data_IF_657049601255
#
_entry.id   IF_657049601255
#
_cell.length_a   1.000
_cell.length_b   1.000
_cell.length_c   1.000
_cell.angle_alpha   90.00
_cell.angle_beta   90.00
_cell.angle_gamma   90.00
#
_symmetry.space_group_name_H-M   'P 1'
#
loop_
_entity.id
_entity.type
_entity.pdbx_description
1 polymer ?
#
# COMPACT_ATOMS: atom_id res chain seq x y z
N UNK A 1 -17.15 -64.96 -2.31
CA UNK A 1 -18.38 -65.30 -2.61
C UNK A 1 -18.98 -64.24 -3.50
N UNK A 2 -19.18 -65.02 -4.61
CA UNK A 2 -20.28 -64.43 -5.74
C UNK A 2 -20.46 -62.98 -5.92
N UNK A 3 -19.70 -62.45 -7.31
CA UNK A 3 -20.53 -62.87 -8.76
C UNK A 3 -21.72 -62.06 -8.63
N UNK A 4 -22.31 -60.92 -9.96
CA UNK A 4 -22.32 -60.91 -11.22
C UNK A 4 -22.82 -59.67 -12.13
N UNK A 5 -22.53 -59.66 -13.56
CA UNK A 5 -23.18 -59.22 -14.43
C UNK A 5 -23.45 -57.83 -14.68
N UNK A 6 -22.49 -57.49 -15.64
CA UNK A 6 -23.15 -57.05 -16.94
C UNK A 6 -24.26 -57.04 -17.68
N UNK A 7 -24.53 -55.61 -18.32
CA UNK A 7 -25.47 -55.97 -19.44
C UNK A 7 -24.80 -54.58 -20.38
N UNK A 8 -24.59 -54.94 -20.92
CA UNK A 8 -24.18 -53.84 -22.57
C UNK A 8 -25.64 -53.61 -23.05
N UNK A 9 -25.88 -52.49 -23.71
CA UNK A 9 -26.80 -52.35 -24.87
C UNK A 9 -26.17 -51.14 -25.63
N UNK A 10 -25.52 -51.51 -27.19
CA UNK A 10 -25.34 -51.05 -28.08
C UNK A 10 -26.26 -50.28 -28.84
N UNK A 11 -26.50 -49.20 -29.89
CA UNK A 11 -27.69 -48.87 -30.85
C UNK A 11 -27.28 -47.36 -30.35
N UNK A 12 -27.15 -46.35 -31.55
CA UNK A 12 -27.77 -46.37 -33.09
C UNK A 12 -26.87 -44.96 -33.72
N UNK A 13 -25.86 -45.13 -34.83
CA UNK A 13 -25.90 -43.86 -35.68
C UNK A 13 -26.90 -43.01 -36.25
N UNK A 14 -27.36 -42.33 -35.93
CA UNK A 14 -28.05 -41.43 -36.63
C UNK A 14 -27.12 -40.10 -37.60
N UNK A 15 -26.68 -39.89 -38.70
CA UNK A 15 -26.20 -39.36 -39.41
C UNK A 15 -27.37 -38.68 -39.88
N UNK A 16 -27.09 -37.05 -39.63
CA UNK A 16 -28.03 -36.02 -40.76
C UNK A 16 -27.11 -35.30 -41.43
N UNK A 17 -26.69 -35.41 -42.47
CA UNK A 17 -26.38 -33.98 -43.23
C UNK A 17 -27.49 -33.48 -43.88
N UNK A 18 -27.19 -31.62 -43.36
CA UNK A 18 -27.84 -30.93 -43.77
C UNK A 18 -26.81 -29.77 -44.07
N UNK A 19 -26.98 -29.20 -45.63
CA UNK A 19 -26.58 -28.19 -46.24
C UNK A 19 -26.08 -26.98 -45.77
N UNK A 20 -25.42 -26.33 -45.92
CA UNK A 20 -24.67 -25.35 -46.85
C UNK A 20 -25.82 -24.37 -46.61
N UNK A 21 -25.82 -23.27 -46.09
CA UNK A 21 -26.37 -22.08 -46.71
C UNK A 21 -24.84 -20.50 -46.31
N UNK A 22 -24.50 -20.25 -47.50
CA UNK A 22 -23.73 -19.21 -47.07
C UNK A 22 -24.84 -17.69 -47.58
N UNK A 23 -24.54 -17.12 -46.24
CA UNK A 23 -24.94 -15.86 -46.14
C UNK A 23 -23.81 -14.53 -45.99
N UNK A 24 -23.49 -14.38 -47.21
CA UNK A 24 -22.64 -13.18 -46.86
C UNK A 24 -23.57 -11.75 -46.20
N UNK A 25 -23.31 -11.56 -45.06
CA UNK A 25 -23.26 -10.84 -43.99
C UNK A 25 -22.15 -9.95 -44.06
N UNK A 26 -22.18 -8.39 -44.93
CA UNK A 26 -21.05 -7.50 -44.86
C UNK A 26 -21.44 -6.82 -43.23
N UNK A 27 -20.36 -7.07 -42.65
CA UNK A 27 -20.15 -6.28 -41.37
C UNK A 27 -20.22 -5.04 -41.43
N UNK A 28 -21.40 -4.09 -41.27
CA UNK A 28 -20.89 -2.56 -40.83
C UNK A 28 -20.19 -2.18 -40.29
N UNK A 29 -19.20 -1.70 -40.44
CA UNK A 29 -18.32 -0.94 -39.77
C UNK A 29 -18.51 -0.16 -39.07
N UNK A 30 -19.43 0.09 -38.08
CA UNK A 30 -19.40 1.09 -36.96
C UNK A 30 -18.14 0.97 -35.93
N UNK A 31 -17.18 2.01 -36.78
CA UNK A 31 -16.38 2.54 -35.65
C UNK A 31 -16.79 2.86 -34.77
N UNK A 32 -16.96 3.19 -33.70
CA UNK A 32 -17.36 3.88 -32.20
C UNK A 32 -16.16 4.18 -32.12
N UNK A 33 -15.79 5.18 -31.92
CA UNK A 33 -14.67 6.23 -31.30
C UNK A 33 -14.61 5.92 -30.37
N UNK A 34 -14.21 4.76 -29.71
CA UNK A 34 -14.04 4.79 -27.93
C UNK A 34 -12.88 5.35 -27.49
N UNK A 35 -13.38 6.14 -27.02
CA UNK A 35 -12.79 7.40 -25.44
C UNK A 35 -11.89 6.76 -25.23
N UNK A 36 -10.40 6.67 -25.77
CA UNK A 36 -9.00 5.80 -25.52
C UNK A 36 -9.04 6.70 -24.16
N UNK A 37 -9.45 7.97 -23.56
CA UNK A 37 -8.93 7.89 -22.25
C UNK A 37 -9.33 7.19 -21.43
N UNK A 38 -10.36 6.51 -21.31
CA UNK A 38 -10.62 5.80 -19.90
C UNK A 38 -9.52 4.76 -19.54
N UNK A 39 -8.81 5.14 -18.45
CA UNK A 39 -7.87 4.61 -17.77
C UNK A 39 -8.91 2.74 -17.75
N UNK A 40 -8.12 1.63 -18.02
CA UNK A 40 -8.53 0.24 -17.53
C UNK A 40 -8.88 0.59 -15.86
N UNK A 41 -10.26 -0.29 -15.27
CA UNK A 41 -10.59 -0.35 -13.89
C UNK A 41 -9.46 -0.88 -13.47
N UNK A 42 -8.82 -0.38 -12.46
CA UNK A 42 -7.10 -0.77 -11.81
C UNK A 42 -7.52 -1.74 -11.10
N UNK A 43 -7.44 -3.24 -11.36
CA UNK A 43 -7.93 -4.30 -10.13
C UNK A 43 -6.92 -4.51 -9.15
N UNK A 44 -5.31 -4.05 -9.77
CA UNK A 44 -4.07 -4.32 -9.09
C UNK A 44 -3.46 -3.41 -8.24
N UNK A 45 -2.23 -3.55 -7.27
CA UNK A 45 -1.42 -2.22 -6.83
C UNK A 45 -1.37 -1.47 -8.04
N UNK A 46 -1.33 0.57 -7.71
CA UNK A 46 -1.32 1.18 -8.33
C UNK A 46 -0.02 0.86 -9.30
N UNK A 47 1.15 -0.05 -8.72
CA UNK A 47 2.21 0.17 -9.31
C UNK A 47 2.53 -1.77 -10.14
N UNK A 48 3.45 -1.59 -11.12
CA UNK A 48 3.99 -3.00 -11.44
C UNK A 48 5.40 -3.42 -10.59
N UNK A 49 4.56 -4.90 -10.46
CA UNK A 49 5.52 -5.33 -8.86
C UNK A 49 5.37 -6.68 -9.42
N UNK A 50 6.10 -7.61 -9.04
CA UNK A 50 5.58 -8.79 -8.80
C UNK A 50 5.35 -9.28 -7.72
N UNK A 51 4.90 -9.19 -6.81
CA UNK A 51 4.10 -9.29 -5.21
C UNK A 51 3.73 -7.37 -4.88
N UNK A 52 3.00 -7.96 -3.62
CA UNK A 52 2.73 -6.85 -2.68
C UNK A 52 3.76 -6.41 -1.92
N UNK A 53 4.68 -7.06 -1.32
CA UNK A 53 5.97 -6.40 -0.76
C UNK A 53 6.64 -5.90 -1.43
N UNK A 54 6.95 -6.54 -2.95
CA UNK A 54 8.03 -5.48 -3.51
C UNK A 54 7.10 -4.18 -3.74
N UNK A 55 5.81 -4.23 -4.55
CA UNK A 55 4.97 -3.24 -4.41
C UNK A 55 5.12 -2.29 -2.86
N UNK A 56 5.07 -2.44 -1.76
CA UNK A 56 5.08 -1.90 -1.01
C UNK A 56 6.21 -1.70 -0.56
N UNK A 57 7.17 -1.93 -0.94
CA UNK A 57 8.78 -1.09 -0.57
C UNK A 57 8.76 -0.45 -1.58
N UNK A 58 8.38 -0.18 -3.20
CA UNK A 58 8.55 0.88 -3.88
C UNK A 58 7.76 2.04 -3.48
N UNK A 59 6.46 1.62 -2.76
CA UNK A 59 5.55 2.61 -2.88
C UNK A 59 5.75 3.65 -1.21
N UNK A 60 6.77 2.73 -0.40
CA UNK A 60 7.32 3.18 0.84
C UNK A 60 8.35 4.67 0.34
N UNK A 61 8.87 4.32 -0.40
CA UNK A 61 10.42 5.01 -1.12
C UNK A 61 9.54 6.39 -1.87
N UNK A 62 8.93 6.45 -2.89
CA UNK A 62 7.92 6.89 -3.45
C UNK A 62 7.31 7.81 -2.76
N UNK A 63 6.56 7.12 -2.01
CA UNK A 63 5.59 7.99 -0.75
C UNK A 63 6.52 8.62 0.46
N UNK A 64 7.98 8.77 0.29
CA UNK A 64 8.89 9.35 1.50
C UNK A 64 8.44 9.24 2.85
N UNK A 65 7.89 7.56 3.12
CA UNK A 65 7.87 7.37 4.60
C UNK A 65 9.05 6.98 5.17
N UNK A 66 10.06 6.49 4.15
CA UNK A 66 11.35 6.37 5.08
C UNK A 66 11.83 8.12 5.57
N UNK A 67 11.52 9.00 5.27
CA UNK A 67 11.71 10.73 5.41
C UNK A 67 12.21 11.08 7.16
N UNK A 68 11.01 10.06 7.43
CA UNK A 68 10.48 10.39 8.97
C UNK A 68 10.40 9.61 9.80
N UNK A 69 10.54 8.10 9.20
CA UNK A 69 10.57 6.68 9.92
C UNK A 69 11.57 5.58 9.99
N UNK A 70 12.79 6.36 9.47
CA UNK A 70 13.95 5.60 8.97
C UNK A 70 15.26 6.73 9.34
N UNK A 71 16.07 6.52 10.43
CA UNK A 71 17.02 7.43 11.15
C UNK A 71 18.39 7.15 10.22
N UNK A 72 18.46 8.29 9.59
CA UNK A 72 19.63 8.16 8.85
C UNK A 72 19.54 7.88 6.82
N UNK A 73 18.27 8.42 6.75
CA UNK A 73 17.75 7.84 5.59
C UNK A 73 17.97 9.18 4.62
N UNK A 74 17.89 10.31 4.78
CA UNK A 74 18.23 11.31 3.86
C UNK A 74 19.73 11.61 3.92
N UNK A 75 20.27 12.08 5.01
CA UNK A 75 22.17 11.91 5.09
C UNK A 75 22.62 10.75 4.33
N UNK A 76 22.21 9.49 4.73
CA UNK A 76 22.82 8.00 3.67
C UNK A 76 22.11 8.72 1.90
N UNK A 77 21.65 8.74 1.77
CA UNK A 77 20.56 9.10 0.32
C UNK A 77 19.70 7.59 0.13
N UNK A 78 19.13 7.06 1.14
CA UNK A 78 18.58 5.46 1.61
C UNK A 78 19.81 4.84 1.46
N UNK A 79 20.57 4.53 1.57
CA UNK A 79 21.58 3.68 1.81
C UNK A 79 21.43 2.98 3.19
N UNK A 80 20.44 2.54 3.54
CA UNK A 80 20.11 2.14 4.61
C UNK A 80 19.70 0.93 4.63
N UNK A 81 20.20 -0.16 5.25
CA UNK A 81 19.95 -1.56 5.33
C UNK A 81 18.46 -2.00 6.02
N UNK A 82 18.23 -2.69 5.04
CA UNK A 82 16.46 -3.04 5.52
C UNK A 82 16.45 -3.27 7.14
N UNK A 83 17.23 -4.03 7.29
CA UNK A 83 17.37 -4.34 8.94
C UNK A 83 16.81 -3.21 9.89
N UNK A 84 16.90 -1.73 9.30
CA UNK A 84 17.38 -0.61 9.98
C UNK A 84 15.99 -0.26 9.72
N UNK A 85 15.67 -0.07 8.53
CA UNK A 85 14.62 0.87 8.29
C UNK A 85 13.28 0.84 8.77
N UNK A 86 12.60 1.73 8.89
CA UNK A 86 11.04 2.19 9.70
C UNK A 86 10.95 1.73 10.72
N UNK A 87 12.48 2.15 11.64
CA UNK A 87 12.57 1.68 12.86
C UNK A 87 12.55 3.01 13.51
N UNK A 88 11.23 4.12 13.12
CA UNK A 88 11.73 5.40 13.50
C UNK A 88 12.81 6.39 13.42
N UNK A 89 12.79 7.62 14.48
CA UNK A 89 13.01 9.29 14.30
C UNK A 89 13.10 9.36 15.58
N UNK A 90 14.83 9.70 15.79
CA UNK A 90 15.01 10.83 16.93
C UNK A 90 15.28 11.78 17.13
N UNK A 91 15.20 12.34 15.93
CA UNK A 91 14.50 14.06 15.80
C UNK A 91 13.01 14.17 15.43
N UNK A 92 12.42 15.11 16.14
CA UNK A 92 11.39 15.55 16.37
C UNK A 92 11.83 16.97 15.36
N UNK A 93 9.95 16.79 15.31
CA UNK A 93 9.05 17.74 14.30
C UNK A 93 8.48 18.53 14.96
N UNK A 94 9.26 19.99 14.92
CA UNK A 94 8.21 20.90 16.19
C UNK A 94 7.69 21.76 15.61
N UNK A 95 6.70 22.14 15.59
CA UNK A 95 5.85 23.47 15.77
C UNK A 95 4.60 23.74 16.61
N UNK A 96 3.76 24.76 16.19
CA UNK A 96 2.47 25.11 17.27
C UNK A 96 1.86 23.56 17.59
N UNK A 97 2.34 22.83 16.95
CA UNK A 97 1.41 21.59 18.12
C UNK A 97 2.43 20.67 19.33
N UNK A 98 3.27 21.55 18.94
CA UNK A 98 4.36 20.53 20.05
C UNK A 98 5.55 20.15 19.10
N UNK A 99 5.91 18.72 19.82
CA UNK A 99 7.29 18.02 19.05
C UNK A 99 6.50 16.60 19.06
N UNK A 100 6.59 16.01 16.97
CA UNK A 100 6.15 14.81 17.12
C UNK A 100 7.15 14.00 16.37
N UNK A 101 7.64 12.93 16.82
CA UNK A 101 8.36 12.29 16.32
C UNK A 101 7.71 11.05 15.44
N UNK A 102 8.44 10.47 14.19
CA UNK A 102 8.08 9.36 13.44
C UNK A 102 8.26 8.20 14.28
N UNK A 103 7.50 7.49 14.33
CA UNK A 103 6.74 6.34 14.99
C UNK A 103 7.89 4.84 14.53
N UNK A 104 8.07 4.11 15.10
CA UNK A 104 8.87 3.16 14.87
C UNK A 104 7.92 2.12 14.18
N UNK A 105 7.50 1.91 12.63
CA UNK A 105 6.49 1.70 12.04
C UNK A 105 6.16 -0.03 12.20
N UNK A 106 8.04 -0.69 12.28
CA UNK A 106 7.84 -1.84 12.56
C UNK A 106 7.48 -2.41 13.94
N UNK A 107 7.24 -1.88 15.22
CA UNK A 107 6.54 -1.76 16.17
C UNK A 107 5.01 -1.34 15.93
N UNK A 108 4.52 -1.00 14.73
CA UNK A 108 3.44 -0.64 14.79
C UNK A 108 2.66 -1.90 13.95
N UNK A 109 2.89 -2.19 12.79
CA UNK A 109 2.90 -3.03 11.98
C UNK A 109 2.72 -4.36 13.07
N UNK A 110 3.51 -4.76 13.86
CA UNK A 110 3.46 -5.98 14.79
C UNK A 110 2.13 -5.88 15.64
N UNK A 111 1.76 -4.84 15.81
CA UNK A 111 0.51 -4.86 17.05
C UNK A 111 -0.51 -4.47 16.04
N UNK A 112 -0.84 -4.21 15.04
CA UNK A 112 -2.08 -3.65 14.21
C UNK A 112 -2.72 -4.38 13.21
N UNK A 113 -3.33 -4.58 13.12
CA UNK A 113 -4.41 -5.37 11.59
C UNK A 113 -3.84 -4.89 10.46
N UNK A 114 -4.02 -5.25 9.43
CA UNK A 114 -3.64 -4.58 8.00
C UNK A 114 -4.86 -3.71 7.72
N UNK A 115 -6.27 -4.28 8.27
CA UNK A 115 -7.12 -3.45 8.68
C UNK A 115 -7.29 -1.71 8.74
N UNK A 116 -6.99 -2.05 10.14
CA UNK A 116 -6.55 -1.01 11.19
C UNK A 116 -5.61 0.07 10.46
N UNK A 117 -4.75 -0.75 9.95
CA UNK A 117 -3.70 0.10 9.41
C UNK A 117 -3.88 1.41 8.06
N UNK A 118 -4.72 0.37 7.37
CA UNK A 118 -5.88 1.03 6.12
C UNK A 118 -6.54 2.22 6.55
N UNK A 119 -7.29 1.82 7.44
CA UNK A 119 -8.30 2.61 8.44
C UNK A 119 -7.74 4.03 8.98
N UNK A 120 -6.35 3.92 9.40
CA UNK A 120 -5.66 5.48 10.37
C UNK A 120 -4.80 5.88 9.15
N UNK A 121 -4.49 5.12 8.05
CA UNK A 121 -4.02 6.32 7.19
C UNK A 121 -5.14 6.71 6.12
N UNK A 122 -6.18 6.29 6.28
CA UNK A 122 -7.49 7.01 5.27
C UNK A 122 -8.06 7.97 6.21
N UNK A 123 -8.16 8.09 7.34
CA UNK A 123 -9.18 8.93 8.37
C UNK A 123 -8.09 9.77 9.16
N UNK A 124 -6.76 9.50 9.66
CA UNK A 124 -6.01 10.26 10.42
C UNK A 124 -6.45 10.18 11.86
N UNK A 125 -7.26 8.86 12.13
CA UNK A 125 -7.96 8.50 13.25
C UNK A 125 -7.39 8.29 14.64
N UNK A 126 -5.79 7.75 14.58
CA UNK A 126 -5.04 7.52 15.67
C UNK A 126 -4.74 8.73 16.79
N UNK A 127 -5.78 9.44 16.95
CA UNK A 127 -5.56 10.52 18.37
C UNK A 127 -4.39 11.58 18.35
N UNK A 128 -3.17 11.12 17.51
CA UNK A 128 -1.67 11.77 16.70
C UNK A 128 -2.03 12.51 15.57
N UNK A 129 -2.74 12.32 15.13
CA UNK A 129 -2.64 13.56 13.15
C UNK A 129 -2.06 14.42 13.42
N UNK A 130 -1.13 14.44 14.40
CA UNK A 130 0.13 15.79 14.29
C UNK A 130 0.83 15.50 13.22
N UNK A 131 1.02 16.79 12.76
CA UNK A 131 1.83 17.29 11.63
C UNK A 131 3.00 16.88 12.03
N UNK A 132 4.69 16.33 11.26
CA UNK A 132 4.26 16.77 9.67
C UNK A 132 3.62 15.40 9.01
N UNK A 133 3.00 14.58 9.12
CA UNK A 133 2.55 13.37 8.28
C UNK A 133 1.46 13.90 7.46
N UNK A 134 1.79 13.54 6.39
CA UNK A 134 0.67 13.75 5.22
C UNK A 134 -0.42 13.09 5.31
N UNK A 135 -1.14 13.23 5.94
CA UNK A 135 -2.47 12.58 6.00
C UNK A 135 -3.24 12.15 5.10
N UNK A 136 -3.29 13.35 4.11
CA UNK A 136 -4.23 13.93 3.21
C UNK A 136 -3.58 13.00 1.76
N UNK A 137 -2.15 13.10 2.23
CA UNK A 137 -2.06 12.30 0.92
C UNK A 137 -2.34 10.54 1.04
N UNK A 138 -1.81 9.98 2.39
CA UNK A 138 -2.10 9.02 2.51
C UNK A 138 -3.34 8.59 2.21
N UNK A 139 -4.79 9.37 2.90
CA UNK A 139 -6.35 9.04 2.87
C UNK A 139 -6.23 9.08 1.06
N UNK A 140 -5.81 10.06 0.04
CA UNK A 140 -5.98 9.13 -1.39
C UNK A 140 -4.94 8.33 -1.85
N UNK A 141 -4.49 7.24 -0.97
CA UNK A 141 -3.71 6.20 -1.77
C UNK A 141 -5.19 4.89 -1.82
N UNK A 142 -4.81 4.24 -2.61
CA UNK A 142 -5.83 2.77 -2.62
C UNK A 142 -5.54 2.04 -1.46
N UNK A 143 -6.50 1.56 -1.04
CA UNK A 143 -6.86 0.32 -0.02
C UNK A 143 -5.50 -0.80 -0.43
N UNK A 144 -5.65 -1.34 -1.41
CA UNK A 144 -4.71 -2.28 -2.07
C UNK A 144 -3.41 -1.59 -2.22
N UNK A 145 -3.13 -0.60 -1.90
CA UNK A 145 -1.28 -0.04 -1.98
C UNK A 145 -1.45 0.58 -0.43
N UNK A 146 -2.11 0.98 0.49
CA UNK A 146 -2.29 0.67 1.76
C UNK A 146 -1.62 -0.33 2.41
N UNK A 147 -2.27 -1.50 2.20
CA UNK A 147 -1.82 -3.01 2.43
C UNK A 147 -0.64 -3.20 1.88
N UNK A 148 -0.17 -3.00 0.37
CA UNK A 148 1.38 -3.60 -0.08
C UNK A 148 2.29 -2.97 0.96
N UNK A 149 2.36 -1.76 1.10
CA UNK A 149 3.06 -0.87 2.17
C UNK A 149 2.96 -1.55 3.56
N UNK A 150 1.77 -1.89 4.28
CA UNK A 150 1.72 -2.65 5.46
C UNK A 150 2.89 -3.94 5.55
N UNK A 151 2.24 -4.81 4.30
CA UNK A 151 3.02 -5.93 4.29
C UNK A 151 4.50 -5.88 4.11
N UNK A 152 4.65 -4.75 3.11
CA UNK A 152 6.30 -4.90 3.28
C UNK A 152 6.92 -4.48 4.93
N UNK A 153 6.06 -3.32 5.20
CA UNK A 153 6.93 -2.94 6.79
C UNK A 153 6.97 -4.28 7.15
N UNK A 154 6.16 -4.42 7.60
CA UNK A 154 5.56 -6.36 8.59
C UNK A 154 6.85 -7.22 8.21
N UNK A 155 6.40 -7.40 6.51
CA UNK A 155 7.85 -8.69 6.71
C UNK A 155 9.49 -8.40 7.02
N UNK A 156 9.87 -6.76 7.51
CA UNK A 156 10.91 -6.44 7.94
C UNK A 156 11.09 -7.20 8.90
N UNK A 157 10.32 -7.69 10.14
CA UNK A 157 10.25 -7.84 11.08
C UNK A 157 10.31 -6.98 12.18
N UNK A 158 10.13 -7.58 13.26
CA UNK A 158 9.95 -6.26 14.61
C UNK A 158 11.38 -6.09 14.53
N UNK A 159 11.35 -4.67 15.50
CA UNK A 159 12.72 -3.81 15.54
C UNK A 159 12.55 -3.30 16.48
N UNK A 160 13.09 -3.68 18.51
CA UNK A 160 12.89 -3.15 19.21
C UNK A 160 13.47 -1.30 19.81
N UNK A 161 13.95 -1.14 18.62
CA UNK A 161 14.12 0.57 18.97
C UNK A 161 12.84 1.49 19.80
N UNK A 162 13.11 2.03 20.74
CA UNK A 162 11.93 2.74 20.99
C UNK A 162 12.46 4.44 20.32
N UNK A 163 10.99 5.22 20.48
CA UNK A 163 11.34 6.53 20.12
C UNK A 163 10.69 7.53 20.82
N UNK A 164 11.17 8.79 20.87
CA UNK A 164 11.02 9.83 22.18
C UNK A 164 9.45 9.75 21.64
N UNK A 165 8.84 10.10 22.93
CA UNK A 165 7.62 10.50 22.64
C UNK A 165 7.12 12.12 22.55
N UNK A 166 5.70 12.09 21.60
CA UNK A 166 5.24 13.37 21.56
C UNK A 166 5.43 14.44 22.39
N UNK A 167 5.66 15.26 22.49
CA UNK A 167 5.54 16.77 23.72
C UNK A 167 4.76 17.50 23.18
N UNK A 168 3.51 18.25 23.95
CA UNK A 168 2.51 19.39 23.82
C UNK A 168 3.36 20.47 23.38
N UNK A 169 2.51 21.22 23.50
CA UNK A 169 3.04 22.76 23.29
C UNK A 169 3.82 23.43 24.25
N UNK A 170 4.70 24.16 23.95
CA UNK A 170 5.63 24.90 25.43
C UNK A 170 6.53 24.09 25.42
N UNK A 171 6.23 22.36 25.61
CA UNK A 171 7.28 22.06 25.98
C UNK A 171 8.58 21.47 24.69
N UNK A 172 10.08 22.02 25.81
CA UNK A 172 11.33 21.64 24.85
C UNK A 172 11.53 20.03 24.87
N UNK A 173 11.99 19.38 23.71
CA UNK A 173 12.72 18.41 23.25
C UNK A 173 14.11 18.36 23.88
N UNK A 174 14.32 17.17 24.78
CA UNK A 174 15.62 16.63 25.05
C UNK A 174 16.49 16.77 23.76
N UNK A 175 16.28 16.23 22.53
CA UNK A 175 16.99 15.83 21.91
C UNK A 175 16.63 16.68 20.43
N UNK A 176 17.19 16.72 19.69
CA UNK A 176 17.12 16.95 18.19
C UNK A 176 15.54 17.57 17.55
N UNK A 177 15.97 18.48 17.02
CA UNK A 177 14.44 18.95 16.10
C UNK A 177 14.46 19.71 15.09
N UNK A 178 14.06 19.49 13.92
CA UNK A 178 13.30 20.42 12.97
C UNK A 178 12.41 20.97 12.97
N UNK A 179 12.64 22.46 13.02
CA UNK A 179 11.43 23.46 12.85
C UNK A 179 10.76 23.39 11.59
N UNK A 180 9.03 22.98 11.28
CA UNK A 180 8.51 22.87 10.58
C UNK A 180 7.58 23.55 10.08
N UNK A 181 7.58 24.69 10.56
CA UNK A 181 6.55 25.63 10.22
C UNK A 181 7.59 27.33 10.12
N UNK A 182 7.18 27.81 9.51
CA UNK A 182 7.81 29.31 9.93
C UNK A 182 7.45 29.73 10.80
N UNK A 183 8.96 30.21 12.30
CA UNK A 183 8.52 31.04 12.91
C UNK A 183 7.85 32.53 12.41
N UNK A 184 6.96 32.44 13.51
CA UNK A 184 6.59 34.35 13.36
C UNK A 184 7.64 34.85 13.76
N UNK A 185 8.32 35.71 12.93
CA UNK A 185 9.07 37.29 13.84
C UNK A 185 8.58 37.94 14.47
N UNK A 186 9.86 38.75 15.36
CA UNK A 186 9.45 39.09 16.35
C UNK A 186 8.36 40.70 15.90
#
# INVERSE_FOLDING_TARGET
MRLDRSSLIAGLCVLVASAAACHSGTPASGASAGNNNAMPPRTGPSVEAESMIQAGEYLTIVGSCNDCHTQGWTESKGKIAPADRFAGLDVGFRGEWGTSYGKNLRTVTQRQTEEHWVTVLKTADEGDGKAPMPWWNTAMMSDRDLRAMYRYIKSLGPNPKGVPRSLAPGKEPAGPYIWVTPKKGP
#
